data_IF_095382178663
#
_entry.id   IF_095382178663
#
_cell.length_a   1.000
_cell.length_b   1.000
_cell.length_c   1.000
_cell.angle_alpha   90.00
_cell.angle_beta   90.00
_cell.angle_gamma   90.00
#
_symmetry.space_group_name_H-M   'P 1'
#
loop_
_entity.id
_entity.type
_entity.pdbx_description
1 polymer ?
#
# COMPACT_ATOMS: atom_id res chain seq x y z
N UNK A 1 -10.34 -0.17 9.66
CA UNK A 1 -9.92 1.20 8.94
C UNK A 1 -8.71 1.41 10.83
N UNK A 2 -7.54 2.32 10.21
CA UNK A 2 -7.08 2.54 11.28
C UNK A 2 -7.20 3.13 12.65
N UNK A 3 -6.54 3.30 13.71
CA UNK A 3 -6.74 3.71 15.01
C UNK A 3 -5.85 5.08 15.09
N UNK A 4 -5.07 5.61 13.94
CA UNK A 4 -4.30 6.65 14.46
C UNK A 4 -4.94 7.28 13.84
N UNK A 5 -4.55 8.96 13.68
CA UNK A 5 -4.98 10.21 12.79
C UNK A 5 -4.41 9.89 11.44
N UNK A 6 -5.33 10.00 10.13
CA UNK A 6 -4.90 9.71 8.70
C UNK A 6 -4.93 11.54 8.10
N UNK A 7 -4.38 11.42 7.52
CA UNK A 7 -4.73 12.91 6.81
C UNK A 7 -5.47 12.53 5.17
N UNK A 8 -6.53 13.18 5.18
CA UNK A 8 -7.68 13.05 3.87
C UNK A 8 -7.07 12.79 2.72
N UNK A 9 -7.83 12.97 1.60
CA UNK A 9 -6.98 12.88 -0.08
C UNK A 9 -7.14 14.28 -0.28
N UNK A 10 -8.14 15.16 0.23
CA UNK A 10 -8.51 16.83 0.12
C UNK A 10 -7.11 17.39 0.91
N UNK A 11 -7.07 17.16 2.00
CA UNK A 11 -5.73 17.60 2.66
C UNK A 11 -4.14 17.30 2.46
N UNK A 12 -4.36 16.50 2.12
CA UNK A 12 -2.94 15.68 1.27
C UNK A 12 -2.39 17.00 0.30
N UNK A 13 -0.82 17.49 0.80
CA UNK A 13 -0.58 17.96 0.40
C UNK A 13 1.29 17.60 -0.03
N UNK A 14 1.93 18.43 -1.13
CA UNK A 14 3.47 18.04 -1.06
C UNK A 14 3.48 16.63 -1.70
N UNK A 15 4.61 16.09 -1.10
CA UNK A 15 5.50 14.30 -1.17
C UNK A 15 3.79 13.53 -1.22
N UNK A 16 2.98 14.05 0.03
CA UNK A 16 2.10 12.58 0.21
C UNK A 16 1.24 12.92 -0.50
N UNK A 17 0.51 14.03 -1.49
CA UNK A 17 -0.40 14.32 -2.27
C UNK A 17 0.22 13.51 -3.59
N UNK A 18 1.82 13.65 -3.86
CA UNK A 18 1.87 13.12 -5.42
C UNK A 18 1.73 11.50 -5.00
N UNK A 19 1.78 10.86 -3.60
CA UNK A 19 1.69 9.65 -3.63
C UNK A 19 0.31 8.92 -3.74
N UNK A 20 -0.92 9.09 -3.11
CA UNK A 20 -2.31 9.42 -3.30
C UNK A 20 -2.67 9.65 -4.85
N UNK A 21 -1.98 10.71 -5.44
CA UNK A 21 -2.37 10.87 -6.77
C UNK A 21 -2.01 9.53 -7.67
N UNK A 22 -1.09 8.79 -7.39
CA UNK A 22 -0.19 8.07 -7.52
C UNK A 22 -1.02 6.39 -7.47
N UNK A 23 -1.58 6.26 -6.28
CA UNK A 23 -2.16 5.43 -5.73
C UNK A 23 -3.59 5.57 -6.49
N UNK A 24 -4.42 6.34 -6.73
CA UNK A 24 -5.44 6.66 -7.80
C UNK A 24 -5.44 6.17 -8.66
N UNK A 25 -4.19 6.71 -9.55
CA UNK A 25 -3.92 5.99 -11.34
C UNK A 25 -3.44 4.83 -11.09
N UNK A 26 -3.08 4.30 -10.10
CA UNK A 26 -2.80 2.77 -9.94
C UNK A 26 -3.84 1.86 -10.06
N UNK A 27 -4.87 2.25 -9.25
CA UNK A 27 -5.84 1.09 -8.62
C UNK A 27 -7.17 1.93 -7.97
N UNK A 28 -7.32 2.87 -9.09
CA UNK A 28 -8.97 3.87 -8.69
C UNK A 28 -9.23 4.72 -7.73
N UNK A 29 -8.83 3.92 -6.58
CA UNK A 29 -8.96 5.02 -5.23
C UNK A 29 -7.45 4.59 -4.72
N UNK A 30 -7.23 5.46 -3.31
CA UNK A 30 -6.67 5.36 -1.83
C UNK A 30 -7.10 4.36 -1.41
N UNK A 31 -6.55 3.33 -1.15
CA UNK A 31 -6.78 2.05 -0.13
C UNK A 31 -6.07 2.99 1.22
N UNK A 32 -6.57 2.03 2.16
CA UNK A 32 -6.61 2.60 3.86
C UNK A 32 -5.40 2.32 4.05
N UNK A 33 -4.72 0.82 3.55
CA UNK A 33 -2.98 0.74 3.70
C UNK A 33 -2.06 2.21 3.36
N UNK A 34 -2.64 2.59 2.02
CA UNK A 34 -1.57 3.71 2.04
C UNK A 34 -2.44 4.73 2.80
N UNK A 35 -3.17 5.07 3.68
CA UNK A 35 -4.05 6.12 4.16
C UNK A 35 -3.44 6.22 5.61
N UNK A 36 -3.39 5.17 5.96
CA UNK A 36 -2.45 4.69 7.38
C UNK A 36 -0.86 4.87 7.34
N UNK A 37 -0.65 5.20 6.36
CA UNK A 37 0.96 5.88 6.65
C UNK A 37 1.01 7.56 5.75
N UNK A 38 -0.25 7.92 6.29
CA UNK A 38 -0.01 9.35 5.67
C UNK A 38 0.47 10.42 6.45
N UNK A 39 0.82 10.00 7.65
CA UNK A 39 1.59 10.71 8.79
C UNK A 39 3.67 10.83 8.63
N UNK A 40 3.29 9.68 7.86
CA UNK A 40 5.25 9.59 7.12
C UNK A 40 4.66 9.38 5.71
N UNK A 41 4.67 10.56 4.72
CA UNK A 41 5.19 10.21 3.43
C UNK A 41 6.55 9.74 2.84
N UNK A 42 7.46 9.58 3.60
CA UNK A 42 8.34 9.01 3.11
C UNK A 42 8.48 7.48 3.27
N UNK A 43 8.11 6.99 4.22
CA UNK A 43 8.01 5.28 4.44
C UNK A 43 6.85 5.22 3.74
N UNK A 44 5.55 5.72 3.57
CA UNK A 44 4.79 5.20 2.48
C UNK A 44 5.53 5.21 0.89
N UNK A 45 6.02 6.25 0.67
CA UNK A 45 6.62 5.91 -0.74
C UNK A 45 7.41 4.83 -0.54
N UNK A 46 8.38 4.48 0.08
CA UNK A 46 9.20 3.58 0.49
C UNK A 46 8.34 1.77 0.41
N UNK A 47 7.59 2.20 1.43
CA UNK A 47 7.06 1.15 1.27
C UNK A 47 6.03 0.53 -0.12
N UNK A 48 5.49 1.36 -0.70
CA UNK A 48 5.10 1.50 -1.74
C UNK A 48 6.07 0.46 -2.98
N UNK A 49 7.17 1.42 -2.95
CA UNK A 49 8.64 1.19 -3.49
C UNK A 49 8.55 -0.38 -3.21
N UNK A 50 8.72 -1.14 -2.02
CA UNK A 50 9.14 -2.49 -1.90
C UNK A 50 7.99 -3.34 -2.27
N UNK A 51 6.49 -2.78 -2.21
CA UNK A 51 5.51 -3.63 -2.59
C UNK A 51 4.97 -3.65 -4.03
N UNK A 52 5.91 -2.77 -4.55
CA UNK A 52 6.12 -3.17 -6.16
C UNK A 52 7.19 -3.91 -6.48
N UNK A 53 8.37 -3.49 -6.34
CA UNK A 53 9.30 -4.89 -6.01
C UNK A 53 9.15 -6.41 -5.93
N UNK A 54 8.61 -6.65 -5.13
CA UNK A 54 7.87 -7.54 -4.78
C UNK A 54 7.06 -8.70 -5.45
N UNK A 55 5.92 -7.32 -5.76
CA UNK A 55 4.65 -8.45 -6.63
C UNK A 55 4.69 -8.72 -7.99
N UNK A 56 5.26 -7.49 -7.93
CA UNK A 56 5.05 -7.17 -9.93
C UNK A 56 7.03 -7.17 -10.11
N UNK A 57 7.72 -6.81 -9.73
CA UNK A 57 9.23 -7.12 -10.02
C UNK A 57 9.30 -8.49 -10.95
N UNK A 58 10.68 -8.30 -11.60
CA UNK A 58 11.08 -9.96 -12.25
C UNK A 58 11.63 -11.38 -11.20
N UNK A 59 10.68 -11.84 -11.01
CA UNK A 59 10.45 -13.48 -10.18
C UNK A 59 10.62 -14.90 -10.94
N UNK A 60 10.71 -16.01 -10.34
CA UNK A 60 10.64 -17.12 -10.77
C UNK A 60 8.65 -17.50 -10.14
N UNK A 61 8.77 -16.54 -9.49
CA UNK A 61 6.78 -17.01 -8.80
C UNK A 61 6.07 -16.15 -9.82
N UNK A 62 5.24 -16.49 -10.34
CA UNK A 62 3.56 -15.81 -10.72
C UNK A 62 3.06 -15.12 -10.09
N UNK A 63 2.61 -14.17 -10.43
CA UNK A 63 1.70 -12.92 -9.90
C UNK A 63 0.77 -13.84 -8.74
N UNK A 64 0.07 -14.71 -8.97
CA UNK A 64 -1.03 -15.51 -8.36
C UNK A 64 -0.15 -15.99 -7.62
N UNK A 65 1.14 -16.75 -7.43
CA UNK A 65 1.93 -17.49 -6.26
C UNK A 65 2.50 -16.60 -5.25
N UNK A 66 2.19 -15.32 -6.06
CA UNK A 66 2.87 -14.51 -4.36
C UNK A 66 1.84 -13.74 -4.13
N UNK A 67 0.47 -13.81 -4.68
CA UNK A 67 -0.96 -13.04 -4.22
C UNK A 67 -1.09 -14.40 -2.80
N UNK A 68 -0.98 -16.11 -3.45
CA UNK A 68 -1.27 -17.00 -2.56
C UNK A 68 -0.46 -17.17 -1.20
N UNK A 69 0.77 -16.55 -1.33
CA UNK A 69 1.55 -16.40 -0.20
C UNK A 69 1.34 -15.06 0.67
N UNK A 70 0.89 -14.11 0.11
CA UNK A 70 0.60 -13.41 0.41
C UNK A 70 -1.24 -13.55 1.77
N UNK A 71 -2.14 -14.01 0.83
CA UNK A 71 -3.33 -14.33 1.54
C UNK A 71 -3.10 -15.40 2.79
N UNK A 72 -2.36 -16.60 2.49
CA UNK A 72 -2.14 -17.78 3.30
C UNK A 72 -1.49 -17.46 4.88
N UNK A 73 -0.35 -16.19 4.37
CA UNK A 73 0.33 -15.49 5.50
C UNK A 73 -0.01 -14.80 6.53
N UNK A 74 -1.80 -13.80 5.53
CA UNK A 74 -2.25 -13.05 6.60
C UNK A 74 -3.21 -14.05 7.27
N UNK A 75 -3.91 -15.10 6.53
CA UNK A 75 -4.90 -16.13 7.65
C UNK A 75 -4.22 -16.80 8.98
N UNK A 76 -2.56 -17.03 8.25
CA UNK A 76 -1.93 -17.87 9.65
C UNK A 76 -1.78 -16.43 10.80
N UNK A 77 -1.73 -15.34 10.74
CA UNK A 77 -1.30 -14.50 11.35
C UNK A 77 -2.77 -13.58 12.03
N UNK A 78 -4.27 -13.76 11.28
CA UNK A 78 -5.15 -13.45 12.06
C UNK A 78 -5.41 -12.03 11.48
N UNK A 79 -4.42 -11.55 9.92
CA UNK A 79 -4.69 -10.02 9.51
C UNK A 79 -6.46 -9.74 8.61
N UNK A 80 -6.84 -8.86 9.15
CA UNK A 80 -8.88 -9.16 8.74
C UNK A 80 -8.09 -7.67 7.61
N UNK A 81 -7.33 -6.94 7.21
CA UNK A 81 -7.49 -5.98 6.81
C UNK A 81 -7.33 -6.59 4.69
#
# INVERSE_FOLDING_TARGET
>A
MAWIQTISDEQAEGLLKAQYDAAVRRAGRVFNIVRVMSLNPAALRDSIAIYRTFMYGDSPLSRAQRELLAVVVSGANGCDY
#
